data_IF_025929929760
#
_entry.id   IF_025929929760
#
_cell.length_a   1.000
_cell.length_b   1.000
_cell.length_c   1.000
_cell.angle_alpha   90.00
_cell.angle_beta   90.00
_cell.angle_gamma   90.00
#
_symmetry.space_group_name_H-M   'P 1'
#
loop_
_entity.id
_entity.type
_entity.pdbx_description
1 polymer ?
#
# COMPACT_ATOMS: atom_id res chain seq x y z
N UNK A 1 -18.78 -28.75 0.86
CA UNK A 1 -17.35 -29.27 1.05
C UNK A 1 -16.47 -27.62 1.30
N UNK A 2 -15.67 -26.89 2.06
CA UNK A 2 -15.20 -25.71 1.82
C UNK A 2 -14.07 -25.76 1.10
N UNK A 3 -13.45 -25.92 -0.28
CA UNK A 3 -12.28 -25.85 -0.61
C UNK A 3 -11.47 -24.75 -0.22
N UNK A 4 -10.77 -24.88 1.04
CA UNK A 4 -10.44 -23.93 1.59
C UNK A 4 -8.56 -24.39 1.30
N UNK A 5 -7.87 -23.33 0.56
CA UNK A 5 -6.59 -23.47 0.25
C UNK A 5 -6.32 -23.16 1.64
N UNK A 6 -5.55 -24.01 2.07
CA UNK A 6 -4.88 -23.77 3.70
C UNK A 6 -3.53 -22.75 3.54
N UNK A 7 -3.53 -21.59 3.84
CA UNK A 7 -2.16 -20.89 3.56
C UNK A 7 -2.03 -20.16 4.47
N UNK A 8 -0.59 -20.46 4.85
CA UNK A 8 0.17 -19.30 6.24
C UNK A 8 -0.62 -18.21 6.37
N UNK A 9 -1.03 -18.24 7.85
CA UNK A 9 -2.00 -16.58 8.33
C UNK A 9 -1.00 -15.57 8.46
N UNK A 10 0.22 -15.80 8.52
CA UNK A 10 1.75 -14.78 8.77
C UNK A 10 1.69 -14.40 7.49
N UNK A 11 1.55 -13.06 7.99
CA UNK A 11 1.83 -11.51 7.12
C UNK A 11 3.44 -12.11 6.17
N UNK A 12 3.13 -11.86 5.21
CA UNK A 12 4.45 -12.05 3.99
C UNK A 12 5.12 -11.14 3.58
N UNK A 13 4.97 -9.52 4.01
CA UNK A 13 5.59 -8.69 4.01
C UNK A 13 6.71 -8.54 5.11
N UNK A 14 5.91 -8.77 6.12
CA UNK A 14 6.62 -8.69 7.36
C UNK A 14 7.25 -9.54 8.44
N UNK A 15 6.16 -10.68 8.22
CA UNK A 15 6.42 -11.96 8.96
C UNK A 15 6.17 -11.85 10.27
N UNK A 16 5.32 -10.63 10.90
CA UNK A 16 5.46 -10.44 11.99
C UNK A 16 3.85 -10.60 13.17
N UNK A 17 2.92 -10.65 12.05
CA UNK A 17 1.53 -11.09 12.90
C UNK A 17 0.57 -11.34 11.33
N UNK A 18 -0.11 -12.56 11.47
CA UNK A 18 -1.47 -12.57 10.93
C UNK A 18 -1.91 -11.39 10.13
N UNK A 19 -2.17 -12.03 9.17
CA UNK A 19 -2.91 -11.04 7.77
C UNK A 19 -4.03 -10.71 7.60
N UNK A 20 -4.45 -10.52 8.64
CA UNK A 20 -5.57 -9.54 8.43
C UNK A 20 -5.46 -8.42 7.65
N UNK A 21 -7.17 -8.29 7.23
CA UNK A 21 -7.12 -6.54 6.45
C UNK A 21 -6.61 -5.30 6.57
N UNK A 22 -7.19 -4.88 8.04
CA UNK A 22 -6.46 -4.24 8.71
C UNK A 22 -4.79 -3.97 8.78
N UNK A 23 -4.58 -5.20 8.92
CA UNK A 23 -2.53 -5.68 9.64
C UNK A 23 -2.32 -5.10 8.02
N UNK A 24 -2.60 -5.61 7.09
CA UNK A 24 -2.49 -5.39 5.76
C UNK A 24 -2.01 -3.95 5.20
N UNK A 25 -2.95 -3.28 5.25
CA UNK A 25 -3.04 -1.68 4.75
C UNK A 25 -2.07 -0.87 5.59
N UNK A 26 -2.61 -0.74 6.87
CA UNK A 26 -1.79 0.08 7.45
C UNK A 26 -0.68 -0.03 9.23
N UNK A 27 -1.26 -1.20 9.15
CA UNK A 27 -0.76 -1.23 10.71
C UNK A 27 0.65 -2.34 10.18
N UNK A 28 0.69 -2.96 9.38
CA UNK A 28 2.15 -3.90 8.68
C UNK A 28 3.25 -2.45 8.58
N UNK A 29 4.28 -3.09 9.63
CA UNK A 29 5.28 -2.03 9.29
C UNK A 29 6.14 -1.73 7.87
N UNK A 30 5.89 -2.83 6.93
CA UNK A 30 6.74 -3.12 5.81
C UNK A 30 5.81 -2.10 4.65
N UNK A 31 4.31 -1.99 4.49
CA UNK A 31 3.19 -1.27 4.07
C UNK A 31 3.68 -0.13 4.94
N UNK A 32 3.58 0.44 6.22
CA UNK A 32 3.69 1.52 6.36
C UNK A 32 4.87 2.62 6.07
N UNK A 33 5.70 1.80 6.02
CA UNK A 33 6.92 2.30 5.39
C UNK A 33 6.94 2.75 3.68
N UNK A 34 6.56 1.98 3.04
CA UNK A 34 6.17 2.80 1.75
C UNK A 34 4.98 3.49 1.23
N UNK A 35 4.32 3.36 2.15
CA UNK A 35 3.05 4.98 2.64
C UNK A 35 4.01 6.15 2.93
N UNK A 36 4.76 5.91 4.00
CA UNK A 36 5.53 6.82 4.33
C UNK A 36 6.81 7.63 3.03
N UNK A 37 7.27 6.48 2.92
CA UNK A 37 8.22 7.20 1.47
C UNK A 37 7.43 7.75 0.45
N UNK A 38 6.27 7.60 -0.18
CA UNK A 38 5.35 7.76 -1.28
C UNK A 38 4.84 9.26 -0.85
N UNK A 39 4.79 9.53 0.63
CA UNK A 39 3.55 10.74 1.16
C UNK A 39 4.95 12.04 0.92
N UNK A 40 6.07 11.35 1.54
CA UNK A 40 7.36 12.19 1.63
C UNK A 40 7.82 12.78 0.24
N UNK A 41 8.11 11.71 -0.74
CA UNK A 41 8.28 11.99 -2.44
C UNK A 41 7.13 13.07 -2.55
N UNK A 42 5.67 12.91 -1.92
CA UNK A 42 4.58 13.34 -2.54
C UNK A 42 4.56 15.26 -2.03
N UNK A 43 5.65 15.56 -0.87
CA UNK A 43 5.86 16.66 -0.10
C UNK A 43 4.58 16.81 1.32
N UNK A 44 4.43 15.45 1.21
CA UNK A 44 2.85 15.41 2.56
C UNK A 44 3.63 15.10 3.55
N UNK A 45 3.36 15.78 4.64
CA UNK A 45 4.04 15.91 6.13
C UNK A 45 2.56 15.19 6.88
N UNK A 46 2.89 14.02 7.06
CA UNK A 46 1.53 13.16 7.93
C UNK A 46 1.75 12.55 8.57
N UNK A 47 1.21 12.13 9.86
CA UNK A 47 1.22 10.97 10.81
C UNK A 47 0.38 9.59 10.05
N UNK A 48 0.76 8.61 9.24
CA UNK A 48 0.00 6.98 8.96
C UNK A 48 -1.28 6.89 10.00
N UNK A 49 -1.87 6.79 10.00
CA UNK A 49 -3.14 6.18 10.52
C UNK A 49 -3.83 5.06 10.76
N UNK A 50 -4.98 4.01 10.40
CA UNK A 50 -5.29 3.49 10.84
C UNK A 50 -6.33 3.77 9.11
N UNK A 51 -6.64 1.77 8.39
CA UNK A 51 -6.88 1.97 7.33
C UNK A 51 -8.16 3.08 6.99
N UNK A 52 -9.42 2.92 7.71
CA UNK A 52 -10.46 3.94 7.71
C UNK A 52 -10.00 5.86 7.77
N UNK A 53 -9.29 5.81 8.30
CA UNK A 53 -8.48 7.45 8.37
C UNK A 53 -7.96 7.49 7.12
N UNK A 54 -7.07 6.83 6.79
CA UNK A 54 -6.18 6.52 5.58
C UNK A 54 -7.40 6.81 4.33
N UNK A 55 -8.48 5.98 3.75
CA UNK A 55 -9.19 5.87 3.30
C UNK A 55 -9.90 7.37 2.91
N UNK A 56 -10.61 7.32 4.28
CA UNK A 56 -11.73 8.93 4.40
C UNK A 56 -10.36 10.52 3.97
N UNK A 57 -9.40 10.04 4.48
CA UNK A 57 -8.24 11.34 3.82
C UNK A 57 -8.00 11.34 2.12
N UNK A 58 -7.92 10.08 1.71
CA UNK A 58 -7.66 9.73 0.51
C UNK A 58 -9.34 9.86 -0.42
N UNK A 59 -10.17 9.90 0.06
CA UNK A 59 -11.52 10.39 -0.04
C UNK A 59 -11.77 11.67 -0.21
N UNK A 60 -11.29 12.45 0.22
CA UNK A 60 -11.15 13.85 0.84
C UNK A 60 -10.64 14.65 -0.31
N UNK A 61 -9.65 13.99 -0.80
CA UNK A 61 -8.62 14.74 -1.54
C UNK A 61 -9.32 14.12 -2.78
N UNK A 62 -9.85 13.30 -3.32
CA UNK A 62 -10.60 12.90 -4.23
C UNK A 62 -11.71 13.54 -4.59
N UNK A 63 -12.74 13.96 -3.70
CA UNK A 63 -13.78 15.16 -3.86
C UNK A 63 -13.23 16.53 -4.24
N UNK A 64 -12.21 17.13 -3.65
CA UNK A 64 -11.63 18.35 -4.12
C UNK A 64 -10.98 18.13 -5.68
N UNK A 65 -10.71 17.28 -5.93
CA UNK A 65 -10.18 17.40 -7.37
C UNK A 65 -9.35 18.56 -8.02
N UNK A 66 -7.92 18.81 -6.80
CA UNK A 66 -7.22 20.03 -6.95
C UNK A 66 -5.92 19.36 -6.47
N UNK A 67 -4.98 19.89 -7.57
CA UNK A 67 -3.62 20.25 -7.10
C UNK A 67 -3.29 19.01 -7.41
N UNK A 68 -2.48 18.70 -6.00
CA UNK A 68 -1.84 17.23 -5.76
C UNK A 68 -3.23 16.14 -4.91
N UNK A 69 -4.11 16.61 -5.04
CA UNK A 69 -4.87 15.92 -4.69
C UNK A 69 -5.52 14.63 -5.51
N UNK A 70 -4.98 14.60 -6.55
CA UNK A 70 -4.81 13.87 -7.71
C UNK A 70 -4.48 12.65 -8.01
N UNK A 71 -3.11 13.62 -7.54
CA UNK A 71 -1.56 12.75 -7.38
C UNK A 71 -1.90 12.00 -6.10
N UNK A 72 -2.28 12.13 -4.87
CA UNK A 72 -2.32 11.45 -3.75
C UNK A 72 -3.47 9.97 -4.43
N UNK A 73 -4.82 10.27 -4.57
CA UNK A 73 -5.71 9.21 -5.35
C UNK A 73 -4.87 8.15 -6.33
N UNK A 74 -3.83 9.00 -7.03
CA UNK A 74 -3.65 8.20 -7.70
C UNK A 74 -2.60 6.91 -7.41
N UNK A 75 -1.25 8.21 -6.27
CA UNK A 75 -0.45 6.91 -5.95
C UNK A 75 -1.09 5.74 -4.68
N UNK A 76 -2.13 6.52 -4.09
CA UNK A 76 -3.05 5.51 -3.71
C UNK A 76 -3.45 4.14 -4.11
N UNK A 77 -4.21 4.66 -5.22
CA UNK A 77 -4.55 3.11 -5.63
C UNK A 77 -3.16 2.32 -6.30
N UNK A 78 -2.33 2.78 -6.91
CA UNK A 78 -1.41 2.29 -7.30
C UNK A 78 -0.72 1.24 -6.11
N UNK A 79 -0.92 2.04 -5.21
CA UNK A 79 0.23 1.31 -3.93
C UNK A 79 -1.11 -0.23 -3.73
N UNK A 80 -2.33 0.00 -3.12
CA UNK A 80 -3.17 -1.12 -3.40
C UNK A 80 -3.04 -2.13 -4.68
N UNK A 81 -2.91 -1.64 -5.65
CA UNK A 81 -2.59 -2.82 -6.86
C UNK A 81 -1.00 -3.67 -6.75
N UNK A 82 -0.02 -2.78 -6.44
CA UNK A 82 1.21 -3.05 -6.23
C UNK A 82 1.54 -4.00 -4.94
N UNK A 83 0.52 -3.79 -3.72
CA UNK A 83 0.74 -4.72 -2.57
C UNK A 83 -0.31 -6.00 -3.12
N UNK A 84 -1.08 -5.68 -3.49
CA UNK A 84 -2.04 -7.15 -3.86
C UNK A 84 -1.40 -7.60 -5.13
N UNK A 85 -0.84 -7.30 -5.84
CA UNK A 85 0.38 -8.29 -7.19
C UNK A 85 1.26 -8.55 -6.29
N UNK A 86 2.08 -8.31 -5.66
CA UNK A 86 2.99 -8.58 -5.04
C UNK A 86 3.19 -9.65 -4.02
N UNK A 87 2.00 -9.29 -2.86
CA UNK A 87 1.03 -10.16 -1.68
C UNK A 87 0.76 -11.71 -2.65
N UNK A 88 0.35 -11.92 -4.03
CA UNK A 88 0.13 -12.94 -4.71
C UNK A 88 1.31 -13.76 -5.11
N UNK A 89 2.17 -12.87 -5.38
CA UNK A 89 3.79 -13.57 -6.34
C UNK A 89 4.63 -13.95 -4.97
N UNK A 90 4.53 -13.26 -3.95
CA UNK A 90 4.59 -13.89 -2.51
C UNK A 90 4.19 -15.58 -1.94
N UNK A 91 3.12 -15.23 -1.85
CA UNK A 91 2.19 -16.24 -1.50
C UNK A 91 1.99 -17.61 -2.66
N UNK A 92 2.10 -17.13 -3.78
CA UNK A 92 1.79 -18.52 -5.02
C UNK A 92 2.72 -19.31 -6.04
N UNK A 93 4.05 -18.19 -5.55
CA UNK A 93 4.43 -18.18 -6.66
C UNK A 93 6.66 -18.33 -6.40
N UNK A 94 6.19 -17.58 -5.16
CA UNK A 94 7.87 -18.11 -4.74
C UNK A 94 8.93 -16.61 -4.70
N UNK A 95 8.19 -15.63 -5.56
CA UNK A 95 8.53 -14.73 -5.99
C UNK A 95 9.43 -13.75 -4.85
N UNK A 96 9.69 -12.33 -5.02
CA UNK A 96 10.11 -11.12 -4.15
C UNK A 96 9.94 -9.95 -4.04
N UNK A 97 9.65 -9.14 -3.44
CA UNK A 97 9.18 -7.87 -3.20
C UNK A 97 10.36 -7.11 -2.29
N UNK A 98 11.06 -5.47 -2.85
CA UNK A 98 11.21 -4.90 -1.62
C UNK A 98 10.12 -3.22 -1.72
N UNK A 99 10.57 -2.45 -1.13
CA UNK A 99 9.91 -1.47 -0.43
C UNK A 99 9.81 -0.53 -1.14
N UNK A 100 11.74 -0.72 -1.86
CA UNK A 100 12.03 0.15 -2.76
C UNK A 100 11.33 0.22 -4.18
N UNK A 101 11.80 -1.50 -4.87
CA UNK A 101 10.78 -1.55 -6.17
C UNK A 101 9.70 -1.03 -6.20
N UNK A 102 8.94 -1.22 -4.80
CA UNK A 102 7.51 -0.69 -5.31
C UNK A 102 7.41 0.84 -5.16
N UNK A 103 8.29 1.18 -4.60
CA UNK A 103 8.14 3.11 -4.64
C UNK A 103 8.36 3.67 -5.66
N UNK A 104 9.46 3.01 -6.32
CA UNK A 104 10.67 3.48 -7.54
C UNK A 104 9.08 3.12 -9.34
N UNK A 105 8.62 1.77 -8.89
CA UNK A 105 7.58 1.69 -10.02
C UNK A 105 6.43 2.73 -9.79
N UNK A 106 5.74 3.22 -9.39
CA UNK A 106 4.64 4.04 -8.37
C UNK A 106 5.13 5.45 -8.77
N UNK A 107 5.94 5.97 -8.90
CA UNK A 107 7.02 7.44 -8.60
C UNK A 107 7.39 7.07 -10.15
N UNK A 108 7.60 6.30 -11.07
CA UNK A 108 7.64 6.18 -12.10
C UNK A 108 6.53 6.73 -13.39
N UNK A 109 5.44 6.15 -12.65
CA UNK A 109 3.87 6.39 -13.65
C UNK A 109 3.75 8.12 -13.13
N UNK A 110 4.69 8.60 -11.98
CA UNK A 110 3.99 9.89 -12.14
C UNK A 110 4.94 10.50 -11.94
N UNK A 111 4.84 12.26 -12.86
CA UNK A 111 6.01 13.17 -12.91
C UNK A 111 5.00 14.22 -12.07
N UNK A 112 5.89 14.04 -11.08
CA UNK A 112 5.58 15.48 -10.45
C UNK A 112 6.18 16.87 -10.73
N UNK A 113 6.52 17.57 -11.60
CA UNK A 113 7.04 18.82 -11.91
C UNK A 113 7.02 19.90 -11.09
#
# INVERSE_FOLDING_TARGET
QKIGIQVAQICVFCGQKDELFEYLFFECSYIRTIWKRLLNWMGTQRQIQAWEEELHWVAYHDRKKKGIGNIIVAVFGMLIYSLWRDRNLLRFQDGSTSAEQICQEITSYINIK
#
